data_IF_170847956833
#
_entry.id   IF_170847956833
#
_cell.length_a   1.000
_cell.length_b   1.000
_cell.length_c   1.000
_cell.angle_alpha   90.00
_cell.angle_beta   90.00
_cell.angle_gamma   90.00
#
_symmetry.space_group_name_H-M   'P 1'
#
loop_
_entity.id
_entity.type
_entity.pdbx_description
1 polymer ?
#
# COMPACT_ATOMS: atom_id res chain seq x y z
N UNK A 1 -3.06 9.46 -7.01
CA UNK A 1 -1.33 9.50 -6.74
C UNK A 1 -1.19 10.79 -5.66
N UNK A 2 0.26 10.54 -4.65
CA UNK A 2 0.09 11.89 -4.01
C UNK A 2 2.07 12.41 -4.47
N UNK A 3 2.23 13.38 -4.56
CA UNK A 3 3.60 13.70 -4.93
C UNK A 3 3.99 13.93 -3.36
N UNK A 4 5.62 13.72 -3.19
CA UNK A 4 6.34 13.75 -2.29
C UNK A 4 7.62 15.26 -3.13
N UNK A 5 7.95 16.17 -2.52
CA UNK A 5 8.22 17.13 -2.84
C UNK A 5 9.48 17.15 -2.45
N UNK A 6 9.91 16.29 -1.42
CA UNK A 6 11.34 16.29 -1.07
C UNK A 6 11.99 15.05 -1.78
N UNK A 7 11.62 14.28 -2.18
CA UNK A 7 11.62 13.10 -3.10
C UNK A 7 11.49 13.38 -4.49
N UNK A 8 11.15 14.43 -4.81
CA UNK A 8 10.54 14.40 -6.41
C UNK A 8 9.97 13.21 -6.75
N UNK A 9 8.97 12.38 -6.50
CA UNK A 9 8.41 11.54 -6.86
C UNK A 9 6.46 11.12 -6.38
N UNK A 10 5.86 10.23 -7.42
CA UNK A 10 4.98 10.10 -7.28
C UNK A 10 4.69 8.46 -6.87
N UNK A 11 3.69 8.64 -5.24
CA UNK A 11 3.19 7.45 -4.59
C UNK A 11 1.80 7.44 -5.46
N UNK A 12 1.50 6.03 -5.21
CA UNK A 12 -0.01 5.90 -5.15
C UNK A 12 -0.46 5.63 -3.72
N UNK A 13 -1.91 6.12 -3.27
CA UNK A 13 -2.16 6.56 -1.96
C UNK A 13 -3.35 5.01 -2.15
N UNK A 14 -2.74 4.41 -1.21
CA UNK A 14 -4.44 2.88 -0.88
C UNK A 14 -5.71 3.31 -0.94
N UNK A 15 -5.94 4.97 -0.55
CA UNK A 15 -7.21 5.13 0.11
C UNK A 15 -7.99 5.75 -0.92
N UNK A 16 -6.86 6.42 -2.26
CA UNK A 16 -7.28 7.08 -3.39
C UNK A 16 -7.63 5.34 -3.98
N UNK A 17 -6.97 4.39 -4.14
CA UNK A 17 -7.33 3.35 -4.97
C UNK A 17 -8.38 2.82 -4.45
N UNK A 18 -8.93 2.20 -3.43
CA UNK A 18 -9.80 1.90 -3.21
C UNK A 18 -11.31 2.95 -2.59
N UNK A 19 -10.98 3.84 -3.13
CA UNK A 19 -12.66 5.05 -3.33
C UNK A 19 -12.88 4.61 -5.10
N UNK A 20 -11.58 4.53 -5.78
CA UNK A 20 -11.39 4.66 -7.44
C UNK A 20 -12.44 3.02 -7.68
N UNK A 21 -12.07 1.95 -6.70
CA UNK A 21 -12.81 1.09 -6.97
C UNK A 21 -14.14 0.55 -6.37
N UNK A 22 -14.17 1.32 -5.03
CA UNK A 22 -15.91 1.62 -4.70
C UNK A 22 -16.67 2.31 -5.91
N UNK A 23 -16.52 3.39 -6.55
CA UNK A 23 -16.75 4.09 -7.61
C UNK A 23 -17.49 3.08 -8.65
N UNK A 24 -16.14 2.33 -8.97
CA UNK A 24 -16.63 1.20 -10.02
C UNK A 24 -17.42 0.11 -9.61
N UNK A 25 -16.97 -0.02 -9.04
CA UNK A 25 -18.49 -1.46 -8.29
C UNK A 25 -20.08 -0.95 -8.14
N UNK A 26 -19.91 0.43 -7.75
CA UNK A 26 -21.38 1.12 -7.60
C UNK A 26 -21.89 1.57 -8.80
N UNK A 27 -20.69 1.91 -9.73
CA UNK A 27 -21.44 2.09 -11.19
C UNK A 27 -22.15 0.87 -11.61
N UNK A 28 -21.72 -0.09 -11.81
CA UNK A 28 -22.43 -1.56 -11.82
C UNK A 28 -23.32 -2.15 -11.40
N UNK A 29 -23.52 -1.81 -10.14
CA UNK A 29 -24.78 -1.85 -9.27
C UNK A 29 -26.20 -0.99 -9.54
N UNK A 30 -26.51 -0.61 -10.36
CA UNK A 30 -27.70 0.74 -10.95
C UNK A 30 -27.52 1.82 -10.35
N UNK A 31 -28.79 2.44 -11.62
CA UNK A 31 -29.19 3.77 -11.61
C UNK A 31 -29.76 4.82 -10.62
N UNK A 32 -29.30 4.58 -9.56
CA UNK A 32 -29.84 5.46 -8.13
C UNK A 32 -28.42 5.98 -7.90
N UNK A 33 -28.58 7.63 -8.18
CA UNK A 33 -27.75 8.51 -8.18
C UNK A 33 -27.37 8.40 -6.48
N UNK A 34 -27.14 7.83 -5.90
CA UNK A 34 -26.41 7.93 -4.83
C UNK A 34 -24.74 8.73 -4.04
N UNK A 35 -24.81 10.33 -4.50
CA UNK A 35 -23.82 10.64 -4.78
C UNK A 35 -22.95 10.24 -3.23
N UNK A 36 -21.37 9.69 -2.60
CA UNK A 36 -20.96 9.49 -2.03
C UNK A 36 -20.69 11.05 -1.34
N UNK A 37 -21.45 11.63 -0.15
CA UNK A 37 -21.24 12.30 0.24
C UNK A 37 -20.05 12.42 0.94
N UNK A 38 -19.44 13.43 1.63
CA UNK A 38 -17.66 13.60 1.54
C UNK A 38 -17.66 12.61 3.31
N UNK A 39 -18.42 12.23 4.13
CA UNK A 39 -18.56 11.65 4.98
C UNK A 39 -17.91 10.77 5.10
N UNK A 40 -18.90 9.61 4.21
CA UNK A 40 -18.85 8.04 4.36
C UNK A 40 -17.29 7.65 3.39
N UNK A 41 -16.64 8.72 3.19
CA UNK A 41 -15.68 8.91 2.41
C UNK A 41 -14.38 8.66 2.61
N UNK A 42 -14.93 9.36 4.24
CA UNK A 42 -13.38 9.76 5.06
C UNK A 42 -12.38 8.48 5.65
N UNK A 43 -13.26 7.50 5.99
CA UNK A 43 -12.66 5.82 6.69
C UNK A 43 -12.23 4.88 5.42
N UNK A 44 -11.24 5.50 4.76
CA UNK A 44 -10.00 4.50 4.15
C UNK A 44 -9.58 3.40 4.89
N UNK A 45 -10.38 1.92 5.35
CA UNK A 45 -10.20 1.34 5.84
C UNK A 45 -9.27 0.33 5.56
N UNK A 46 -7.77 0.61 5.66
CA UNK A 46 -6.69 0.06 5.18
C UNK A 46 -6.09 -1.34 5.91
N UNK A 47 -6.88 -1.48 7.17
CA UNK A 47 -6.55 -2.53 8.17
C UNK A 47 -6.64 -4.09 7.09
N UNK A 48 -7.14 -4.43 6.47
CA UNK A 48 -7.19 -5.87 5.66
C UNK A 48 -6.22 -5.34 4.25
N UNK A 49 -5.70 -4.38 3.84
CA UNK A 49 -5.27 -4.46 2.73
C UNK A 49 -3.52 -4.16 2.46
N UNK A 50 -2.82 -5.15 1.27
CA UNK A 50 -1.53 -4.61 1.63
C UNK A 50 -0.99 -4.49 0.05
N UNK A 51 0.04 -3.89 0.06
CA UNK A 51 0.84 -2.98 -0.94
C UNK A 51 2.11 -4.17 -1.39
N UNK A 52 2.04 -4.81 -2.49
CA UNK A 52 3.25 -5.35 -2.71
C UNK A 52 4.41 -4.69 -3.86
N UNK A 53 5.34 -4.31 -3.84
CA UNK A 53 6.03 -3.61 -4.70
C UNK A 53 7.62 -3.72 -4.63
N UNK A 54 8.52 -3.93 -5.32
CA UNK A 54 9.68 -3.70 -5.46
C UNK A 54 10.48 -2.43 -5.20
N UNK A 55 9.44 -1.33 -5.56
CA UNK A 55 10.24 -0.21 -5.10
C UNK A 55 10.29 0.63 -3.92
N UNK A 56 10.96 0.89 -2.90
CA UNK A 56 10.70 1.00 -1.69
C UNK A 56 9.72 2.46 -1.27
N UNK A 57 10.03 3.76 -2.57
CA UNK A 57 9.39 5.04 -2.65
C UNK A 57 8.19 4.61 -2.75
N UNK A 58 7.19 3.82 -3.58
CA UNK A 58 6.00 3.10 -3.38
C UNK A 58 5.16 3.53 -2.06
N UNK A 59 5.61 3.10 -0.71
CA UNK A 59 4.91 2.49 0.58
C UNK A 59 4.82 3.86 1.11
N UNK A 60 5.40 5.28 0.41
CA UNK A 60 5.43 6.60 1.05
C UNK A 60 4.52 6.46 1.61
N UNK A 61 3.29 6.95 1.29
CA UNK A 61 1.66 7.19 1.76
C UNK A 61 1.28 6.17 2.83
N UNK A 62 1.66 4.79 2.70
CA UNK A 62 1.15 3.91 3.60
C UNK A 62 2.23 2.63 4.18
N UNK A 63 3.18 3.55 4.49
CA UNK A 63 4.46 2.67 4.94
C UNK A 63 4.11 0.93 5.74
N UNK A 64 3.03 1.38 6.41
CA UNK A 64 2.38 0.05 7.48
C UNK A 64 2.00 -1.29 6.88
N UNK A 65 1.68 -0.91 5.68
CA UNK A 65 0.81 -1.63 4.66
C UNK A 65 2.00 -2.25 3.88
N UNK A 66 2.73 -2.15 3.21
CA UNK A 66 4.02 -2.44 2.44
C UNK A 66 4.86 -4.27 2.95
N UNK A 67 4.74 -4.56 1.86
CA UNK A 67 5.82 -5.87 1.54
C UNK A 67 6.66 -5.70 0.23
N UNK A 68 7.93 -5.08 0.37
CA UNK A 68 8.91 -4.93 -0.02
C UNK A 68 9.37 -5.70 -0.49
N UNK A 69 9.33 -6.31 -2.11
CA UNK A 69 10.01 -7.87 -2.47
C UNK A 69 11.21 -7.17 -3.59
N UNK A 70 11.69 -8.22 -3.80
CA UNK A 70 12.97 -8.53 -4.79
C UNK A 70 12.40 -7.96 -6.32
N UNK A 71 13.49 -7.47 -6.71
CA UNK A 71 13.31 -7.04 -8.34
C UNK A 71 13.50 -8.76 -9.20
N UNK A 72 12.34 -8.80 -9.44
CA UNK A 72 12.68 -9.71 -10.68
C UNK A 72 13.04 -9.44 -12.03
N UNK A 73 14.59 -10.90 -12.16
CA UNK A 73 15.03 -10.16 -13.53
C UNK A 73 15.03 -11.66 -14.57
N UNK A 74 15.79 -12.46 -14.21
CA UNK A 74 15.51 -13.43 -14.91
C UNK A 74 16.04 -15.36 -14.14
N UNK A 75 15.49 -15.19 -12.81
CA UNK A 75 16.44 -15.99 -11.97
C UNK A 75 14.97 -17.30 -12.27
N UNK A 76 15.00 -18.67 -12.65
CA UNK A 76 14.12 -19.41 -12.52
C UNK A 76 13.70 -19.94 -10.88
N UNK A 77 14.69 -19.88 -10.17
CA UNK A 77 14.54 -20.22 -9.02
C UNK A 77 14.10 -19.22 -7.43
N UNK A 78 13.69 -17.81 -8.28
CA UNK A 78 13.09 -17.04 -7.89
C UNK A 78 12.31 -17.27 -7.09
N UNK A 79 11.67 -17.20 -5.73
CA UNK A 79 10.57 -18.13 -4.48
C UNK A 79 9.96 -16.65 -3.81
N UNK A 80 10.16 -15.51 -4.53
CA UNK A 80 9.75 -14.37 -4.14
C UNK A 80 8.08 -14.41 -3.80
N UNK A 81 7.22 -14.65 -4.48
CA UNK A 81 6.02 -15.02 -4.72
C UNK A 81 5.31 -16.18 -3.74
N UNK A 82 6.39 -17.41 -4.12
CA UNK A 82 6.02 -18.29 -2.94
C UNK A 82 5.73 -17.36 -1.39
N UNK A 83 6.89 -16.76 -0.81
CA UNK A 83 7.13 -16.51 0.13
C UNK A 83 6.22 -15.53 0.31
N UNK A 84 6.25 -14.73 -0.50
CA UNK A 84 5.19 -13.42 -0.47
C UNK A 84 3.37 -14.44 -0.12
N UNK A 85 3.08 -15.70 -0.73
CA UNK A 85 2.01 -16.47 -0.56
C UNK A 85 1.60 -16.93 0.41
N UNK A 86 3.13 -17.48 1.31
CA UNK A 86 2.62 -17.55 2.60
C UNK A 86 2.49 -17.20 3.96
N UNK A 87 3.54 -15.34 3.17
CA UNK A 87 3.02 -14.26 4.44
C UNK A 87 1.73 -13.81 3.97
N UNK A 88 1.02 -13.93 3.39
CA UNK A 88 -0.43 -14.14 3.02
C UNK A 88 -1.99 -14.70 3.94
N UNK A 89 -1.00 -15.99 3.41
CA UNK A 89 -1.73 -17.16 4.41
C UNK A 89 -1.49 -16.75 5.42
N UNK A 90 -0.57 -15.92 6.37
CA UNK A 90 -0.14 -15.56 8.25
C UNK A 90 -1.34 -14.16 8.45
N UNK A 91 -0.98 -13.43 7.41
CA UNK A 91 -2.03 -12.28 7.27
C UNK A 91 -3.48 -12.47 7.60
N UNK A 92 -3.96 -13.76 6.36
CA UNK A 92 -5.13 -13.98 6.17
C UNK A 92 -5.98 -14.05 7.95
N UNK A 93 -5.48 -14.37 9.24
CA UNK A 93 -5.65 -14.95 10.42
C UNK A 93 -5.88 -13.46 10.79
N UNK A 94 -5.68 -12.47 10.75
CA UNK A 94 -5.47 -10.78 11.34
C UNK A 94 -6.10 -9.88 10.80
N UNK A 95 -6.99 -9.58 11.57
CA UNK A 95 -8.38 -8.25 11.98
C UNK A 95 -7.60 -6.89 10.88
N UNK A 96 -6.31 -6.76 11.78
CA UNK A 96 -5.24 -5.83 10.57
C UNK A 96 -3.62 -6.42 10.25
N UNK A 97 -3.63 -6.20 9.44
CA UNK A 97 -2.07 -6.63 8.82
C UNK A 97 -0.93 -5.51 9.38
N UNK A 98 -1.11 -4.22 9.57
CA UNK A 98 -0.34 -3.32 9.88
C UNK A 98 0.85 -3.41 10.73
N UNK A 99 0.49 -4.06 12.28
CA UNK A 99 1.20 -4.38 13.16
C UNK A 99 2.22 -5.67 12.77
N UNK A 100 1.66 -6.61 12.01
CA UNK A 100 2.49 -8.09 11.51
C UNK A 100 3.47 -7.22 10.80
N UNK A 101 3.03 -6.79 9.78
CA UNK A 101 4.15 -6.16 8.91
C UNK A 101 4.88 -4.73 9.20
N UNK A 102 4.66 -4.18 9.93
CA UNK A 102 5.36 -3.17 10.78
C UNK A 102 6.44 -4.21 11.83
N UNK A 103 6.37 -5.39 12.07
CA UNK A 103 7.30 -6.21 12.65
C UNK A 103 8.44 -6.91 11.93
N UNK A 104 7.87 -7.36 10.69
CA UNK A 104 8.45 -7.96 9.96
C UNK A 104 9.26 -7.03 9.05
N UNK A 105 8.84 -6.09 8.72
CA UNK A 105 9.43 -5.15 7.87
C UNK A 105 10.17 -3.83 8.20
N UNK A 106 9.39 -3.29 8.99
CA UNK A 106 9.68 -1.98 9.70
C UNK A 106 10.18 -0.67 8.83
N UNK A 107 9.50 -0.86 7.21
CA UNK A 107 9.11 0.33 6.55
C UNK A 107 9.07 1.64 6.88
N UNK A 108 8.25 1.84 7.71
CA UNK A 108 7.89 3.41 8.32
C UNK A 108 9.51 3.71 8.52
N UNK A 109 9.74 3.41 9.56
CA UNK A 109 10.67 3.17 10.26
C UNK A 109 12.21 3.46 9.25
N UNK A 110 12.27 2.66 8.42
CA UNK A 110 13.16 2.37 6.69
C UNK A 110 13.22 3.83 6.15
N UNK A 111 11.66 4.50 5.57
CA UNK A 111 11.63 5.82 5.33
C UNK A 111 11.51 6.97 5.35
N UNK A 112 11.08 6.83 6.85
CA UNK A 112 11.71 7.88 8.01
C UNK A 112 13.20 8.25 7.74
N UNK A 113 13.89 7.84 7.92
CA UNK A 113 15.55 7.88 7.80
C UNK A 113 15.98 8.04 6.41
N UNK A 114 14.86 7.46 5.12
CA UNK A 114 15.08 8.49 3.71
C UNK A 114 14.90 9.75 3.92
N UNK A 115 13.70 9.74 4.19
CA UNK A 115 13.16 11.47 4.14
C UNK A 115 14.30 12.21 4.94
N UNK A 116 14.16 11.59 6.13
CA UNK A 116 15.37 12.78 6.90
C UNK A 116 17.17 13.17 6.49
N UNK A 117 17.30 11.64 5.70
CA UNK A 117 18.17 11.48 5.27
C UNK A 117 18.86 12.19 4.07
N UNK A 118 18.04 12.56 2.99
CA UNK A 118 17.92 13.87 2.18
C UNK A 118 18.43 15.24 2.34
N UNK A 119 19.41 15.86 2.45
CA UNK A 119 20.03 17.16 2.80
C UNK A 119 19.07 18.16 1.68
N UNK A 120 18.25 19.10 2.20
CA UNK A 120 18.00 19.92 1.03
C UNK A 120 18.47 20.36 0.09
N UNK A 121 19.05 20.43 -1.15
CA UNK A 121 20.27 20.79 -1.81
C UNK A 121 21.25 20.60 -1.85
#
# INVERSE_FOLDING_TARGET
CVYSPDLGVYAKDLCHVLRERKVMINSEEKDDEEYCYENDCLECDERRVVLVDNNPLSFLPNPSNGILVSSFYDDPKDDTLEAVMELLYELEESDDVRPILEQKFGLKDALNDVVKGTPGW
#
